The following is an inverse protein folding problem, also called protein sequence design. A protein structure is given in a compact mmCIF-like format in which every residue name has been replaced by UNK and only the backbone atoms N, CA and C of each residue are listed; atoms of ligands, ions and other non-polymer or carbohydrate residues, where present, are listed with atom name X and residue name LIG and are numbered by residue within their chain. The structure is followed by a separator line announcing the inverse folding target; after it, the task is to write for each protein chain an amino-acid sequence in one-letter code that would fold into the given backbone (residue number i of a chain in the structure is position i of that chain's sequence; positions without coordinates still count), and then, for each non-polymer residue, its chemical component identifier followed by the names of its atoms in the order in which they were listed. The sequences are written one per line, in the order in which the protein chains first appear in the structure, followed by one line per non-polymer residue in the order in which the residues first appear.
data_IF_688246827311
#
_entry.id   IF_688246827311
#
_cell.length_a   1.000
_cell.length_b   1.000
_cell.length_c   1.000
_cell.angle_alpha   90.00
_cell.angle_beta   90.00
_cell.angle_gamma   90.00
#
_symmetry.space_group_name_H-M   'P 1'
#
loop_
_entity.id
_entity.type
_entity.pdbx_description
1 polymer ?
#
# COMPACT_ATOMS: atom_id res chain seq x y z
N UNK A 1 15.55 18.18 -23.17
CA UNK A 1 15.35 17.21 -22.40
C UNK A 1 13.94 17.79 -22.11
N UNK A 2 12.64 17.44 -22.15
CA UNK A 2 11.53 17.78 -21.74
C UNK A 2 11.00 17.26 -20.34
N UNK A 3 10.50 18.25 -19.26
CA UNK A 3 10.13 17.62 -18.41
C UNK A 3 8.58 16.85 -18.41
N UNK A 4 8.76 15.70 -18.67
CA UNK A 4 7.10 15.04 -18.86
C UNK A 4 6.71 15.00 -17.43
N UNK A 5 5.69 16.14 -17.12
CA UNK A 5 5.10 16.44 -15.89
C UNK A 5 3.69 15.42 -16.41
N UNK A 6 4.26 14.39 -16.46
CA UNK A 6 2.62 13.48 -16.15
C UNK A 6 3.30 12.05 -15.12
N UNK A 7 2.64 12.10 -13.81
CA UNK A 7 2.92 11.16 -12.76
C UNK A 7 1.42 10.44 -13.42
N UNK A 8 1.47 9.14 -13.87
CA UNK A 8 0.50 8.40 -14.42
C UNK A 8 -1.19 8.00 -13.23
N UNK A 9 -2.03 8.87 -13.24
CA UNK A 9 -2.94 8.21 -12.39
C UNK A 9 -3.70 7.24 -12.10
N UNK A 10 -3.05 6.03 -12.99
CA UNK A 10 -2.73 4.80 -13.02
C UNK A 10 -1.64 4.29 -11.67
N UNK A 11 -1.22 5.09 -11.17
CA UNK A 11 -0.19 4.70 -9.75
C UNK A 11 -0.72 5.88 -8.78
N UNK A 12 -2.01 6.13 -8.63
CA UNK A 12 -2.29 7.01 -7.25
C UNK A 12 -1.51 6.65 -6.00
N UNK A 13 -1.47 6.86 -5.17
CA UNK A 13 -1.58 6.63 -3.64
C UNK A 13 -2.56 6.02 -3.25
N UNK A 14 -3.68 6.71 -3.41
CA UNK A 14 -4.77 6.12 -3.26
C UNK A 14 -5.30 4.76 -3.68
N UNK A 15 -4.90 4.91 -5.20
CA UNK A 15 -5.50 3.12 -5.86
C UNK A 15 -4.32 2.04 -5.01
N UNK A 16 -3.14 2.57 -4.78
CA UNK A 16 -2.63 1.52 -4.37
C UNK A 16 -2.64 0.79 -2.53
N UNK A 17 -2.83 2.45 -2.08
CA UNK A 17 -3.43 1.83 -0.45
C UNK A 17 -4.86 1.17 -0.95
N UNK A 18 -5.99 1.61 -1.56
CA UNK A 18 -7.31 0.80 -1.53
C UNK A 18 -6.76 -0.93 -2.50
N UNK A 19 -5.36 -1.00 -2.88
CA UNK A 19 -5.08 -2.11 -3.55
C UNK A 19 -4.51 -2.79 -2.20
N UNK A 20 -3.36 -2.38 -1.55
CA UNK A 20 -2.91 -2.86 -0.27
C UNK A 20 -3.92 -3.11 1.02
N UNK A 21 -4.71 -2.39 1.03
CA UNK A 21 -5.82 -2.68 1.90
C UNK A 21 -6.71 -3.84 1.64
N UNK A 22 -7.33 -3.45 0.57
CA UNK A 22 -8.33 -5.20 -0.26
C UNK A 22 -7.21 -6.63 -0.31
N UNK A 23 -5.92 -6.36 0.13
CA UNK A 23 -5.21 -7.73 -0.04
C UNK A 23 -4.86 -7.97 2.02
N UNK A 24 -4.90 -7.03 3.06
CA UNK A 24 -5.40 -7.15 4.30
C UNK A 24 -6.54 -7.70 4.56
N UNK A 25 -6.83 -9.00 4.10
CA UNK A 25 -8.35 -9.78 4.12
C UNK A 25 -8.22 -10.01 5.97
N UNK A 26 -7.38 -10.70 6.49
CA UNK A 26 -6.62 -10.69 7.63
C UNK A 26 -5.44 -10.31 7.90
N UNK A 27 -5.12 -10.60 9.63
CA UNK A 27 -4.56 -9.91 9.96
C UNK A 27 -2.70 -10.17 9.44
N UNK A 28 -1.87 -9.41 9.18
CA UNK A 28 -0.44 -10.19 8.44
C UNK A 28 0.32 -9.39 9.03
N UNK A 29 2.00 -9.80 8.99
CA UNK A 29 3.25 -9.04 8.93
C UNK A 29 3.16 -8.00 8.10
N UNK A 30 4.12 -7.00 8.18
CA UNK A 30 4.17 -5.85 6.88
C UNK A 30 5.09 -6.93 5.73
N UNK A 31 5.51 -7.78 5.92
CA UNK A 31 6.78 -8.99 5.05
C UNK A 31 5.38 -9.75 4.39
N UNK A 32 4.54 -10.61 5.15
CA UNK A 32 3.67 -11.03 4.69
C UNK A 32 2.37 -10.48 3.61
N UNK A 33 2.24 -9.14 4.27
CA UNK A 33 1.08 -8.50 2.97
C UNK A 33 2.32 -7.67 2.01
N UNK A 34 3.68 -7.69 2.23
CA UNK A 34 4.49 -7.23 0.51
C UNK A 34 4.70 -8.16 -0.22
N UNK A 35 4.71 -9.24 0.29
CA UNK A 35 5.27 -10.94 -0.53
C UNK A 35 3.77 -11.03 -1.42
N UNK A 36 3.05 -11.02 -1.34
CA UNK A 36 1.28 -10.63 -2.03
C UNK A 36 0.75 -9.48 -2.53
N UNK A 37 1.41 -8.92 -2.35
CA UNK A 37 1.21 -7.35 -3.32
C UNK A 37 2.53 -6.76 -4.49
N UNK A 38 3.80 -7.48 -4.21
CA UNK A 38 4.83 -7.07 -5.02
C UNK A 38 4.52 -7.42 -6.03
N UNK A 39 3.81 -8.61 -6.25
CA UNK A 39 3.72 -9.10 -7.99
C UNK A 39 2.99 -8.19 -9.06
N UNK A 40 2.31 -7.50 -8.34
CA UNK A 40 1.33 -6.06 -8.68
C UNK A 40 1.98 -5.00 -9.58
N UNK A 41 1.49 -4.52 -10.48
CA UNK A 41 2.42 -3.81 -11.20
C UNK A 41 1.58 -2.44 -10.81
N UNK A 42 0.52 -2.19 -10.45
CA UNK A 42 0.17 -1.01 -9.67
C UNK A 42 1.28 -0.49 -8.81
N UNK A 43 1.56 -1.69 -7.87
CA UNK A 43 2.06 -0.96 -6.38
C UNK A 43 3.86 -0.96 -6.78
N UNK A 44 4.11 -1.66 -7.93
CA UNK A 44 5.66 -1.94 -8.55
C UNK A 44 6.77 -1.47 -7.83
N UNK A 45 7.08 -0.71 -6.85
CA UNK A 45 8.11 -0.79 -5.49
C UNK A 45 7.82 -0.77 -4.20
N UNK A 46 8.93 -1.34 -3.24
CA UNK A 46 8.43 -1.24 -1.87
C UNK A 46 8.14 -0.43 -1.25
N UNK A 47 8.86 1.22 -2.12
CA UNK A 47 8.80 2.71 -1.38
C UNK A 47 7.26 3.00 -1.72
N UNK A 48 6.87 2.43 -2.63
CA UNK A 48 5.19 2.70 -2.94
C UNK A 48 4.56 2.00 -1.72
N UNK A 49 4.48 0.81 -1.83
CA UNK A 49 3.97 -0.24 -0.26
C UNK A 49 4.13 0.30 0.29
N UNK A 50 5.55 0.67 1.02
CA UNK A 50 5.17 1.81 2.48
C UNK A 50 5.22 2.57 2.35
N UNK A 51 4.76 3.43 1.08
CA UNK A 51 4.03 5.05 1.49
C UNK A 51 3.06 5.05 1.65
N UNK A 52 2.27 3.51 0.72
CA UNK A 52 0.50 3.77 0.75
C UNK A 52 0.39 2.80 2.15
N UNK A 53 0.91 2.19 2.97
CA UNK A 53 0.74 1.67 3.93
C UNK A 53 1.15 2.84 5.15
N UNK A 54 1.80 3.91 5.13
CA UNK A 54 1.86 4.83 5.55
C UNK A 54 0.80 5.94 5.84
N UNK A 55 -0.04 6.09 4.46
CA UNK A 55 -1.10 6.93 4.08
C UNK A 55 -2.15 6.20 4.92
N UNK A 56 -2.53 4.30 4.78
CA UNK A 56 -3.28 3.98 5.10
C UNK A 56 -3.62 4.01 6.76
N UNK A 57 -2.58 3.98 7.32
CA UNK A 57 -2.52 4.10 9.10
C UNK A 57 -2.68 5.67 9.49
N UNK A 58 -1.93 6.42 8.76
CA UNK A 58 -2.46 7.79 8.64
C UNK A 58 -4.13 8.78 8.56
N UNK A 59 -4.69 7.90 7.76
CA UNK A 59 -5.96 7.80 7.99
C UNK A 59 -6.69 6.93 8.68
N UNK A 60 -6.10 5.95 9.83
CA UNK A 60 -6.70 4.87 10.42
C UNK A 60 -7.14 4.22 9.36
N UNK A 61 -7.48 3.91 8.37
CA UNK A 61 -7.53 2.34 7.55
C UNK A 61 -6.98 1.53 8.14
N UNK A 62 -5.94 1.47 8.55
CA UNK A 62 -4.98 0.20 8.94
C UNK A 62 -4.18 0.41 10.11
N UNK A 63 -4.09 -0.21 11.08
CA UNK A 63 -3.49 -0.42 12.37
C UNK A 63 -2.48 -1.33 12.33
N UNK A 64 -1.54 -1.16 13.65
CA UNK A 64 0.01 -2.15 13.23
C UNK A 64 0.24 -2.24 15.17
N UNK A 65 -0.51 -3.57 15.47
CA UNK A 65 -0.29 -3.99 16.89
C UNK A 65 0.39 -5.52 16.63
N UNK A 66 1.53 -5.33 17.39
CA UNK A 66 2.62 -6.77 17.95
C UNK A 66 3.02 -7.57 16.87
N UNK A 67 3.19 -6.33 15.73
CA UNK A 67 4.05 -7.06 14.43
C UNK A 67 3.05 -6.94 13.44
N UNK A 68 2.09 -7.47 13.90
CA UNK A 68 0.54 -7.32 12.15
C UNK A 68 0.03 -6.44 12.33
N UNK A 69 -0.28 -5.95 11.01
CA UNK A 69 -0.88 -4.97 10.27
C UNK A 69 -2.60 -5.79 10.57
N UNK A 70 -3.50 -5.33 10.53
CA UNK A 70 -4.60 -5.27 10.70
C UNK A 70 -5.64 -4.16 9.89
N UNK A 71 -7.15 -4.45 9.36
CA UNK A 71 -7.86 -3.61 9.23
C UNK A 71 -8.31 -2.73 10.52
N UNK A 72 -8.49 -1.29 10.55
CA UNK A 72 -9.92 -0.80 11.29
C UNK A 72 -10.53 -0.85 11.00
N UNK A 73 -11.99 -1.10 11.22
CA UNK A 73 -13.34 -1.58 11.31
C UNK A 73 -14.11 -0.18 11.39
#
# INVERSE_FOLDING_TARGET
MLPNKHIPTNRSLVGIGALILGRLEAPSTVSGLWERVRTNPEVGSFRNFVLALNYLYAIGAVDFERGFLRRTQ
#
